data_IF_105853709084
#
_entry.id   IF_105853709084
#
_cell.length_a   1.000
_cell.length_b   1.000
_cell.length_c   1.000
_cell.angle_alpha   90.00
_cell.angle_beta   90.00
_cell.angle_gamma   90.00
#
_symmetry.space_group_name_H-M   'P 1'
#
loop_
_entity.id
_entity.type
_entity.pdbx_description
1 polymer ?
#
# COMPACT_ATOMS: atom_id res chain seq x y z
N UNK A 1 -39.08 -4.83 9.36
CA UNK A 1 -39.66 -5.55 8.75
C UNK A 1 -39.94 -6.81 9.59
N UNK A 2 -40.82 -7.18 10.12
CA UNK A 2 -41.29 -8.48 11.13
C UNK A 2 -42.36 -9.14 11.26
N UNK A 3 -42.87 -9.63 10.17
CA UNK A 3 -43.81 -10.57 9.36
C UNK A 3 -43.66 -11.91 8.33
N UNK A 4 -42.21 -11.54 7.96
CA UNK A 4 -42.20 -12.50 6.86
C UNK A 4 -41.44 -13.79 7.14
N UNK A 5 -40.97 -13.84 8.44
CA UNK A 5 -40.22 -15.42 8.83
C UNK A 5 -40.80 -16.52 8.60
N UNK A 6 -42.41 -17.09 8.76
CA UNK A 6 -42.61 -18.04 8.71
C UNK A 6 -42.74 -18.69 7.22
N UNK A 7 -43.62 -17.66 6.22
CA UNK A 7 -43.50 -18.21 4.46
C UNK A 7 -42.46 -17.95 4.27
N UNK A 8 -41.43 -17.69 4.20
CA UNK A 8 -40.00 -18.05 3.46
C UNK A 8 -39.36 -19.01 3.14
N UNK A 9 -39.70 -19.74 4.93
CA UNK A 9 -39.14 -20.90 5.63
C UNK A 9 -39.48 -22.34 4.46
N UNK A 10 -40.54 -22.16 3.84
CA UNK A 10 -41.39 -23.02 2.62
C UNK A 10 -41.17 -22.90 1.77
N UNK A 11 -40.11 -21.87 1.14
CA UNK A 11 -39.91 -21.49 -0.65
C UNK A 11 -38.24 -22.19 -0.73
N UNK A 12 -37.26 -21.68 0.27
CA UNK A 12 -35.83 -21.93 0.22
C UNK A 12 -35.56 -23.17 0.40
N UNK A 13 -35.85 -24.32 1.48
CA UNK A 13 -35.45 -25.62 1.25
C UNK A 13 -33.94 -25.64 2.31
N UNK A 14 -33.51 -24.26 2.99
CA UNK A 14 -32.74 -24.11 3.87
C UNK A 14 -33.56 -23.48 5.31
N UNK A 15 -33.30 -23.87 6.65
CA UNK A 15 -33.03 -23.50 7.62
C UNK A 15 -33.32 -22.09 8.05
N UNK A 16 -34.31 -21.08 7.61
CA UNK A 16 -34.43 -19.74 8.20
C UNK A 16 -33.16 -19.37 9.28
N UNK A 17 -32.22 -18.68 9.65
CA UNK A 17 -31.34 -18.55 11.14
C UNK A 17 -32.41 -17.92 11.57
N UNK A 18 -32.40 -18.18 13.49
CA UNK A 18 -32.51 -17.53 14.16
C UNK A 18 -32.62 -16.09 14.38
N UNK A 19 -33.31 -15.18 14.88
CA UNK A 19 -32.97 -13.95 15.30
C UNK A 19 -31.60 -13.38 16.11
N UNK A 20 -31.28 -14.58 16.61
CA UNK A 20 -29.69 -14.20 17.66
C UNK A 20 -28.55 -14.47 16.77
N UNK A 21 -28.58 -15.29 15.02
CA UNK A 21 -27.95 -15.10 14.27
C UNK A 21 -27.71 -14.37 13.56
N UNK A 22 -29.26 -13.64 12.93
CA UNK A 22 -29.28 -12.46 12.42
C UNK A 22 -28.20 -11.32 12.84
N UNK A 23 -28.87 -10.99 14.14
CA UNK A 23 -28.20 -9.81 14.96
C UNK A 23 -26.54 -10.12 14.93
N UNK A 24 -26.16 -11.74 15.34
CA UNK A 24 -24.64 -11.41 15.87
C UNK A 24 -23.98 -11.34 14.02
N UNK A 25 -24.94 -11.28 13.35
CA UNK A 25 -24.37 -10.87 11.43
C UNK A 25 -24.48 -9.71 11.39
N UNK A 26 -25.09 -8.82 12.03
CA UNK A 26 -25.35 -7.52 12.34
C UNK A 26 -24.46 -6.65 12.82
N UNK A 27 -23.56 -7.32 14.08
CA UNK A 27 -23.15 -6.93 15.00
C UNK A 27 -21.44 -6.74 14.32
N UNK A 28 -21.51 -7.63 13.68
CA UNK A 28 -20.05 -8.42 12.92
C UNK A 28 -19.77 -7.60 11.47
N UNK A 29 -20.84 -7.16 10.95
CA UNK A 29 -21.05 -6.12 10.14
C UNK A 29 -20.31 -4.70 10.68
N UNK A 30 -21.26 -4.29 11.78
CA UNK A 30 -21.15 -2.84 12.27
C UNK A 30 -20.01 -2.92 12.65
N UNK A 31 -18.92 -4.04 13.42
CA UNK A 31 -17.57 -4.09 13.78
C UNK A 31 -16.69 -3.50 13.07
N UNK A 32 -16.76 -4.48 11.48
CA UNK A 32 -15.87 -4.49 10.40
C UNK A 32 -15.87 -3.47 9.44
N UNK A 33 -17.46 -2.82 9.61
CA UNK A 33 -16.97 -0.99 8.93
C UNK A 33 -16.71 -0.21 9.97
N UNK A 34 -17.02 -0.38 10.91
CA UNK A 34 -16.39 0.88 12.02
C UNK A 34 -14.50 0.27 11.49
N UNK A 35 -14.55 -0.45 12.31
CA UNK A 35 -12.56 -1.39 12.10
C UNK A 35 -12.20 -0.27 10.46
N UNK A 36 -13.07 -0.66 9.35
CA UNK A 36 -12.59 -0.14 8.17
C UNK A 36 -12.70 1.32 8.28
N UNK A 37 -13.59 1.80 8.57
CA UNK A 37 -13.41 3.29 8.75
C UNK A 37 -12.54 3.95 9.86
N UNK A 38 -12.13 3.43 10.93
CA UNK A 38 -10.79 3.69 11.45
C UNK A 38 -9.06 3.78 10.98
N UNK A 39 -9.27 2.44 10.45
CA UNK A 39 -7.89 2.20 9.43
C UNK A 39 -7.92 3.13 8.18
N UNK A 40 -8.58 3.52 7.79
CA UNK A 40 -9.13 4.63 6.35
C UNK A 40 -9.16 6.17 6.96
N UNK A 41 -9.22 6.35 8.58
CA UNK A 41 -8.84 7.61 9.20
C UNK A 41 -7.36 8.44 9.14
N UNK A 42 -6.85 8.92 8.06
CA UNK A 42 -5.35 9.36 7.91
C UNK A 42 -5.18 10.74 9.11
N UNK A 43 -6.09 10.64 9.86
CA UNK A 43 -6.03 11.58 10.89
C UNK A 43 -5.53 10.99 12.26
N UNK A 44 -5.96 9.69 12.16
CA UNK A 44 -6.14 8.55 13.34
C UNK A 44 -5.04 7.61 12.86
N UNK A 45 -4.98 7.01 12.05
CA UNK A 45 -4.22 5.86 11.90
C UNK A 45 -3.68 5.82 10.38
N UNK A 46 -2.32 5.05 10.36
CA UNK A 46 -1.40 4.73 8.90
C UNK A 46 -0.48 3.46 9.28
N UNK A 47 0.08 3.09 8.07
CA UNK A 47 0.91 2.09 7.97
C UNK A 47 1.75 2.59 7.55
N UNK A 48 3.14 1.98 8.37
CA UNK A 48 4.34 1.07 7.93
C UNK A 48 4.66 0.88 7.47
N UNK A 49 5.46 0.63 6.12
CA UNK A 49 5.98 -0.56 5.21
C UNK A 49 7.39 -1.12 6.09
N UNK A 50 7.46 -2.13 6.44
CA UNK A 50 9.25 -2.59 6.72
C UNK A 50 9.65 -3.62 5.30
N UNK A 51 11.02 -3.19 5.23
CA UNK A 51 11.59 -3.85 3.95
C UNK A 51 12.68 -4.23 4.14
N UNK A 52 13.22 -5.21 3.72
CA UNK A 52 14.73 -5.41 3.67
C UNK A 52 15.10 -4.55 2.07
N UNK A 53 16.28 -4.66 2.04
CA UNK A 53 16.57 -3.98 -0.01
C UNK A 53 17.40 -5.25 -0.64
N UNK A 54 16.39 -6.14 -0.92
CA UNK A 54 16.67 -6.90 -1.81
C UNK A 54 15.20 -7.16 -2.60
N UNK A 55 15.52 -7.34 -3.90
CA UNK A 55 14.81 -7.04 -5.24
C UNK A 55 13.47 -7.50 -4.92
N UNK A 56 13.24 -9.04 -4.53
CA UNK A 56 12.30 -9.58 -4.23
C UNK A 56 10.85 -8.49 -2.90
N UNK A 57 11.93 -8.40 -2.33
CA UNK A 57 10.77 -7.77 -0.65
C UNK A 57 10.68 -6.60 -1.29
N UNK A 58 11.49 -5.96 -1.82
CA UNK A 58 10.91 -4.71 -2.39
C UNK A 58 9.64 -4.39 -3.49
N UNK A 59 10.24 -5.27 -4.54
CA UNK A 59 8.34 -5.68 -5.39
C UNK A 59 7.31 -5.94 -4.43
N UNK A 60 7.11 -6.99 -3.46
CA UNK A 60 6.45 -6.99 -2.79
C UNK A 60 5.80 -6.11 -1.78
N UNK A 61 6.92 -5.21 -1.20
CA UNK A 61 6.51 -3.78 -0.56
C UNK A 61 5.67 -2.85 -1.36
N UNK A 62 6.34 -2.93 -2.68
CA UNK A 62 5.59 -2.30 -3.77
C UNK A 62 3.91 -2.36 -3.82
N UNK A 63 4.03 -4.15 -3.84
CA UNK A 63 2.61 -4.59 -4.18
C UNK A 63 1.69 -3.97 -3.20
N UNK A 64 2.03 -4.55 -1.85
CA UNK A 64 1.15 -4.13 -0.70
C UNK A 64 1.34 -2.27 -0.25
N UNK A 65 2.06 -1.83 -0.89
CA UNK A 65 1.89 0.02 -0.90
C UNK A 65 0.88 0.08 -1.92
N UNK A 66 0.34 -0.59 -2.93
CA UNK A 66 -0.83 0.13 -4.01
C UNK A 66 -1.88 -0.65 -3.31
N UNK A 67 -2.09 -1.84 -2.47
CA UNK A 67 -3.22 -2.30 -1.89
C UNK A 67 -3.82 -1.54 -1.06
N UNK A 68 -2.41 -1.00 0.09
CA UNK A 68 -2.96 -0.36 0.88
C UNK A 68 -4.18 1.23 0.69
N UNK A 69 -3.25 1.79 -0.90
CA UNK A 69 -3.84 2.69 -1.14
C UNK A 69 -5.08 2.52 -2.20
N UNK A 70 -5.60 1.11 -2.50
CA UNK A 70 -7.33 0.66 -3.10
C UNK A 70 -8.12 0.62 -1.64
N UNK A 71 -7.86 0.27 -0.97
CA UNK A 71 -8.54 0.36 0.24
C UNK A 71 -8.36 1.41 1.23
N UNK A 72 -7.95 2.32 0.95
CA UNK A 72 -7.84 3.72 1.46
C UNK A 72 -7.02 3.75 2.74
N UNK A 73 -6.12 2.99 2.97
CA UNK A 73 -5.41 3.20 3.80
C UNK A 73 -3.94 3.85 3.67
N UNK A 74 -3.88 4.87 4.80
CA UNK A 74 -2.54 5.89 4.35
C UNK A 74 -1.29 4.93 4.77
N UNK A 75 -0.19 5.40 4.33
CA UNK A 75 1.34 4.87 4.60
C UNK A 75 2.11 6.13 4.72
N UNK A 76 2.45 6.08 5.82
CA UNK A 76 3.04 7.43 6.40
C UNK A 76 4.53 7.32 6.65
N UNK A 77 5.07 6.39 6.57
CA UNK A 77 6.95 6.10 6.83
C UNK A 77 7.12 4.33 5.25
N UNK A 78 7.95 4.65 5.26
CA UNK A 78 8.57 2.99 4.59
C UNK A 78 10.19 3.15 5.46
N UNK A 79 10.24 2.02 6.29
CA UNK A 79 11.39 1.58 6.79
C UNK A 79 12.59 0.38 6.07
N UNK A 80 13.79 0.78 5.61
CA UNK A 80 14.34 -0.10 5.17
C UNK A 80 15.70 -0.35 6.16
N UNK A 81 14.66 -1.85 6.84
CA UNK A 81 15.44 -2.30 7.35
C UNK A 81 16.91 -3.13 7.19
N UNK A 82 17.52 -3.48 8.59
CA UNK A 82 18.90 -4.60 8.00
C UNK A 82 19.89 -3.49 6.79
N UNK A 83 19.76 -2.37 6.81
CA UNK A 83 20.79 -1.97 5.92
C UNK A 83 22.27 -1.96 6.44
N UNK A 84 23.14 -2.76 5.86
CA UNK A 84 24.77 -3.12 6.61
C UNK A 84 25.40 -1.70 6.17
N UNK A 85 26.27 -1.57 7.97
CA UNK A 85 26.76 -0.02 7.77
C UNK A 85 28.37 -0.12 6.76
N UNK A 86 28.46 0.64 6.62
CA UNK A 86 29.69 1.03 5.82
C UNK A 86 31.29 0.61 6.51
N UNK A 87 31.44 -0.33 5.66
CA UNK A 87 33.03 -1.48 6.92
C UNK A 87 32.52 -2.96 7.28
N UNK A 88 31.29 -2.93 6.97
CA UNK A 88 30.54 -4.16 7.50
C UNK A 88 31.88 -5.37 6.85
N UNK A 89 33.29 -4.84 6.13
CA UNK A 89 34.13 -6.16 5.36
C UNK A 89 34.00 -6.60 4.45
N UNK A 90 35.05 -7.27 3.48
CA UNK A 90 35.21 -7.59 2.39
C UNK A 90 33.82 -8.74 1.86
N UNK A 91 33.56 -9.77 3.00
CA UNK A 91 32.70 -10.63 2.80
C UNK A 91 31.16 -9.83 2.52
N UNK A 92 30.54 -9.25 2.79
CA UNK A 92 29.34 -8.52 2.91
C UNK A 92 29.80 -7.36 1.58
N UNK A 93 30.98 -6.86 1.05
CA UNK A 93 31.21 -5.86 -0.14
C UNK A 93 30.06 -5.94 -1.14
N UNK A 94 29.76 -6.97 -1.83
CA UNK A 94 29.00 -7.57 -3.05
C UNK A 94 27.40 -6.72 -2.43
N UNK A 95 27.06 -8.07 -1.49
CA UNK A 95 25.85 -7.61 -0.31
C UNK A 95 25.36 -5.84 -0.36
N UNK A 96 26.35 -4.96 0.36
CA UNK A 96 26.08 -3.93 0.19
C UNK A 96 26.40 -3.21 -1.01
N UNK A 97 27.22 -3.30 -1.97
CA UNK A 97 26.97 -2.21 -3.52
C UNK A 97 25.30 -2.82 -3.63
N UNK A 98 24.84 -3.80 -3.77
CA UNK A 98 23.23 -4.26 -3.80
C UNK A 98 22.54 -3.47 -3.17
N UNK A 99 22.85 -3.12 -1.85
CA UNK A 99 21.75 -2.42 -1.27
C UNK A 99 21.49 -0.99 -1.39
N UNK A 100 23.04 -0.63 -1.64
CA UNK A 100 23.28 0.79 -2.34
C UNK A 100 23.03 1.01 -3.34
N UNK A 101 22.62 0.01 -4.85
CA UNK A 101 21.87 0.43 -6.13
C UNK A 101 20.42 0.32 -5.69
N UNK A 102 19.87 -0.44 -4.47
CA UNK A 102 18.25 -0.39 -4.35
C UNK A 102 17.65 0.40 -3.64
N UNK A 103 18.46 0.97 -2.38
CA UNK A 103 18.46 2.11 -2.09
C UNK A 103 17.75 3.30 -2.66
N UNK A 104 18.27 4.16 -3.70
CA UNK A 104 17.75 5.24 -4.33
C UNK A 104 16.37 4.88 -5.22
N UNK A 105 16.27 3.98 -5.34
CA UNK A 105 14.83 2.91 -6.77
C UNK A 105 14.15 2.85 -5.03
N UNK A 106 14.08 2.25 -4.00
CA UNK A 106 13.58 2.45 -2.69
C UNK A 106 12.58 3.63 -2.70
N UNK A 107 13.47 4.97 -3.02
CA UNK A 107 13.24 6.17 -2.64
C UNK A 107 12.17 6.87 -3.38
N UNK A 108 12.75 6.40 -5.26
CA UNK A 108 11.95 6.80 -6.02
C UNK A 108 10.47 6.02 -6.20
N UNK A 109 9.97 4.70 -5.62
CA UNK A 109 9.03 4.35 -5.96
C UNK A 109 7.62 4.75 -5.04
N UNK A 110 8.56 4.99 -3.77
CA UNK A 110 7.29 5.07 -2.36
C UNK A 110 7.64 6.49 -2.32
N UNK A 111 8.60 7.39 -3.18
CA UNK A 111 7.67 8.85 -2.78
C UNK A 111 6.33 9.21 -3.13
N UNK A 112 5.89 10.48 -2.62
CA UNK A 112 6.47 11.01 -1.58
C UNK A 112 6.43 10.52 -0.47
N UNK A 113 6.27 9.44 -0.21
CA UNK A 113 6.42 8.46 1.41
C UNK A 113 7.76 8.65 2.06
N UNK A 114 8.33 9.34 3.17
CA UNK A 114 9.40 9.12 3.70
C UNK A 114 9.88 8.19 3.92
N UNK A 115 11.54 7.55 3.48
CA UNK A 115 12.28 6.50 3.17
C UNK A 115 12.80 6.56 4.51
N UNK A 116 13.22 5.63 5.65
CA UNK A 116 13.87 5.53 6.81
C UNK A 116 15.42 4.72 6.49
N UNK A 117 16.11 4.05 6.89
CA UNK A 117 17.01 2.99 7.17
C UNK A 117 17.71 2.66 8.44
N UNK A 118 16.97 1.49 9.10
CA UNK A 118 17.65 1.24 10.05
C UNK A 118 18.77 0.05 9.71
N UNK A 119 20.29 0.38 10.46
CA UNK A 119 21.37 -0.36 9.86
C UNK A 119 21.18 -1.89 10.60
N UNK A 120 22.01 -2.95 10.28
CA UNK A 120 22.51 -3.96 10.75
C UNK A 120 22.91 -3.87 11.74
N UNK A 121 22.45 -4.41 12.99
CA UNK A 121 23.35 -4.02 14.73
C UNK A 121 24.06 -5.40 14.50
N UNK A 122 25.17 -5.10 15.12
CA UNK A 122 26.34 -6.35 15.59
C UNK A 122 25.59 -7.50 16.73
N UNK A 123 24.47 -7.43 17.04
CA UNK A 123 23.45 -8.27 17.95
C UNK A 123 21.92 -7.97 17.57
N UNK A 124 21.60 -9.24 18.29
CA UNK A 124 20.10 -9.07 18.21
C UNK A 124 19.91 -8.07 19.02
N UNK A 125 18.10 -7.42 18.89
CA UNK A 125 17.97 -6.72 18.64
C UNK A 125 17.28 -6.66 20.17
N UNK A 126 17.47 -7.22 21.52
CA UNK A 126 16.83 -8.10 22.72
C UNK A 126 17.04 -6.97 23.69
N UNK A 127 16.10 -7.14 24.43
CA UNK A 127 16.21 -6.05 25.95
C UNK A 127 16.02 -4.39 25.57
N UNK A 128 15.71 -3.66 26.67
CA UNK A 128 14.93 -2.46 26.92
C UNK A 128 16.62 -1.27 25.82
N UNK A 129 18.11 -1.32 25.84
CA UNK A 129 19.13 -1.70 25.67
C UNK A 129 18.99 -1.04 23.70
N UNK A 130 18.77 -2.35 23.46
CA UNK A 130 18.95 -2.34 22.41
C UNK A 130 17.54 -1.98 21.48
N UNK A 131 16.32 -1.94 22.01
CA UNK A 131 15.22 -1.01 21.52
C UNK A 131 15.43 0.12 21.75
N UNK A 132 15.90 1.04 22.27
CA UNK A 132 16.32 2.23 22.52
C UNK A 132 17.28 2.95 21.39
N UNK A 133 18.52 1.84 21.19
CA UNK A 133 19.43 1.76 19.70
C UNK A 133 18.72 1.86 18.84
N UNK A 134 17.72 1.02 18.60
CA UNK A 134 16.60 0.72 17.27
C UNK A 134 15.90 2.05 16.98
N UNK A 135 15.18 2.67 17.84
CA UNK A 135 14.13 4.05 18.03
C UNK A 135 14.86 5.32 17.59
N UNK A 136 16.53 5.29 18.79
CA UNK A 136 17.41 6.31 18.23
C UNK A 136 17.87 6.02 16.44
N UNK A 137 17.99 4.94 15.81
CA UNK A 137 18.82 4.80 14.94
C UNK A 137 17.45 5.29 13.52
N UNK A 138 16.10 4.43 13.72
CA UNK A 138 14.97 4.92 13.01
C UNK A 138 14.19 6.49 13.32
N UNK A 139 13.89 7.15 14.46
CA UNK A 139 13.41 8.25 15.00
C UNK A 139 13.95 9.63 15.29
N UNK A 140 15.48 8.79 15.83
CA UNK A 140 16.39 10.12 16.33
C UNK A 140 15.32 10.71 17.06
N UNK A 141 15.25 12.34 17.58
CA UNK A 141 14.26 13.31 17.98
C UNK A 141 12.98 13.36 17.52
N UNK A 142 12.64 12.63 16.74
CA UNK A 142 11.69 12.41 16.01
C UNK A 142 10.35 11.59 16.89
N UNK A 143 9.01 12.09 17.27
CA UNK A 143 7.75 11.31 17.86
C UNK A 143 7.62 10.19 17.01
N UNK A 144 7.72 8.63 17.90
CA UNK A 144 7.67 7.86 17.04
C UNK A 144 5.75 7.26 16.65
N UNK A 145 5.22 8.37 17.33
CA UNK A 145 3.43 8.13 17.06
C UNK A 145 3.32 9.40 15.98
N UNK A 146 4.72 9.97 15.86
CA UNK A 146 3.99 11.10 14.44
C UNK A 146 3.80 10.82 13.12
N UNK A 147 2.72 10.95 12.35
CA UNK A 147 2.41 11.37 10.63
C UNK A 147 3.62 11.88 10.41
N UNK A 148 5.24 11.22 9.54
CA UNK A 148 5.47 11.53 8.89
C UNK A 148 5.50 11.99 7.29
N UNK A 149 4.10 11.55 7.11
CA UNK A 149 3.40 11.99 5.19
C UNK A 149 2.19 11.41 5.62
N UNK A 150 1.58 12.53 5.33
CA UNK A 150 -0.26 13.16 5.20
C UNK A 150 -0.40 12.94 3.80
N UNK A 151 -1.08 11.92 3.22
CA UNK A 151 -1.50 12.35 1.58
C UNK A 151 -1.90 11.37 0.64
N UNK A 152 -2.35 10.94 -0.30
CA UNK A 152 -2.75 9.94 -0.97
C UNK A 152 -1.92 9.63 -2.09
N UNK A 153 -0.39 9.70 -2.39
CA UNK A 153 0.20 9.28 -3.88
C UNK A 153 -0.24 8.81 -4.93
N UNK A 154 -1.95 7.99 -4.41
CA UNK A 154 -3.05 7.82 -5.73
C UNK A 154 -3.84 7.34 -4.94
N UNK A 155 -5.16 7.30 -5.62
CA UNK A 155 -6.41 6.79 -5.26
C UNK A 155 -6.46 5.82 -6.32
N UNK A 156 -7.19 4.84 -5.80
CA UNK A 156 -7.99 3.94 -6.26
C UNK A 156 -9.28 3.49 -6.06
N UNK A 157 -10.24 3.72 -6.75
CA UNK A 157 -11.49 3.57 -6.64
C UNK A 157 -12.16 2.55 -7.30
N UNK A 158 -13.25 2.09 -6.85
CA UNK A 158 -14.21 1.00 -7.90
C UNK A 158 -15.27 2.02 -8.00
N UNK A 159 -15.16 1.81 -9.81
CA UNK A 159 -16.42 2.59 -10.79
C UNK A 159 -16.89 1.53 -11.58
N UNK A 160 -18.04 1.73 -11.76
CA UNK A 160 -19.19 1.45 -12.67
C UNK A 160 -18.54 -0.31 -12.85
N UNK A 161 -18.56 -1.28 -12.07
CA UNK A 161 -18.22 -2.26 -11.87
C UNK A 161 -16.42 -2.92 -12.11
N UNK A 162 -15.47 -1.64 -12.57
CA UNK A 162 -14.21 -1.84 -12.83
C UNK A 162 -13.40 -0.93 -11.50
N UNK A 163 -12.09 -0.62 -11.98
CA UNK A 163 -11.44 0.38 -11.24
C UNK A 163 -10.44 1.55 -11.84
N UNK A 164 -10.58 2.10 -10.80
CA UNK A 164 -10.48 3.56 -11.37
C UNK A 164 -9.31 4.36 -10.65
N UNK A 165 -7.70 4.14 -11.30
CA UNK A 165 -6.46 5.18 -10.58
C UNK A 165 -6.51 6.48 -10.91
N UNK A 166 -6.71 7.21 -9.94
CA UNK A 166 -6.06 8.53 -10.31
C UNK A 166 -4.22 9.10 -9.83
N UNK A 167 -4.03 9.49 -9.89
CA UNK A 167 -2.71 10.14 -9.67
C UNK A 167 -2.63 11.72 -9.83
N UNK A 168 -2.26 12.60 -9.20
CA UNK A 168 -2.34 14.11 -8.82
C UNK A 168 -0.81 14.03 -9.39
N UNK A 169 -0.26 14.22 -10.81
CA UNK A 169 0.53 15.19 -11.28
C UNK A 169 0.33 16.51 -11.49
N UNK A 170 0.80 17.43 -10.32
CA UNK A 170 1.35 18.99 -10.30
C UNK A 170 2.58 19.40 -11.87
N UNK A 171 1.97 20.29 -12.40
CA UNK A 171 3.22 20.85 -13.16
C UNK A 171 3.17 20.09 -14.55
N UNK A 172 2.14 18.89 -14.96
CA UNK A 172 2.52 18.29 -15.92
C UNK A 172 1.68 18.36 -16.76
N UNK A 173 2.09 18.08 -18.21
CA UNK A 173 1.29 18.01 -19.29
C UNK A 173 0.94 16.89 -20.16
N UNK A 174 -0.29 16.48 -20.99
CA UNK A 174 -0.24 15.15 -20.96
C UNK A 174 0.67 15.01 -21.66
N UNK A 175 1.16 15.28 -22.85
CA UNK A 175 2.31 15.18 -23.80
C UNK A 175 3.43 14.74 -22.69
N UNK A 176 3.72 15.11 -21.77
CA UNK A 176 4.87 14.66 -20.80
C UNK A 176 4.72 13.63 -19.99
N UNK A 177 3.40 12.95 -19.95
CA UNK A 177 3.13 11.30 -19.77
C UNK A 177 2.89 10.45 -20.34
N UNK A 178 3.98 9.93 -20.38
CA UNK A 178 4.14 8.11 -20.87
C UNK A 178 3.91 6.95 -19.40
N UNK A 179 2.67 6.32 -20.34
CA UNK A 179 2.20 5.14 -19.55
C UNK A 179 2.50 3.82 -20.33
N UNK A 180 3.63 2.64 -19.62
CA UNK A 180 3.91 2.09 -20.41
C UNK A 180 3.34 0.63 -19.30
N UNK A 181 2.60 -0.69 -19.45
CA UNK A 181 2.62 -1.56 -18.74
C UNK A 181 3.31 -2.93 -19.16
N UNK A 182 3.41 -3.31 -18.10
CA UNK A 182 4.67 -4.44 -18.01
C UNK A 182 4.50 -5.53 -17.30
N UNK A 183 3.43 -6.72 -17.36
CA UNK A 183 3.17 -7.42 -16.85
C UNK A 183 2.04 -7.13 -15.58
N UNK A 184 2.51 -7.08 -14.29
CA UNK A 184 2.30 -6.99 -13.22
C UNK A 184 2.39 -5.62 -12.84
N UNK A 185 3.16 -4.54 -13.78
CA UNK A 185 4.13 -3.28 -13.08
C UNK A 185 3.24 -2.50 -14.30
N UNK A 186 2.80 -1.25 -13.47
CA UNK A 186 2.45 0.19 -14.69
C UNK A 186 3.63 1.10 -14.39
N UNK A 187 4.80 1.56 -15.15
CA UNK A 187 5.43 2.70 -15.47
C UNK A 187 5.11 3.68 -16.00
N UNK A 188 4.87 4.47 -14.97
CA UNK A 188 4.80 6.39 -15.51
C UNK A 188 6.20 6.74 -15.20
N UNK A 189 5.95 7.60 -16.49
CA UNK A 189 7.20 8.70 -16.74
C UNK A 189 6.61 9.62 -16.94
N UNK A 190 7.30 10.80 -16.07
CA UNK A 190 6.89 11.86 -16.58
C UNK A 190 8.08 12.71 -16.55
N UNK A 191 8.53 13.18 -17.83
CA UNK A 191 10.07 13.96 -18.00
C UNK A 191 11.45 12.71 -17.33
N UNK A 192 12.07 13.46 -16.40
CA UNK A 192 13.02 12.26 -15.78
C UNK A 192 12.73 12.06 -14.96
N UNK A 193 11.33 11.87 -14.27
CA UNK A 193 10.85 11.03 -12.86
C UNK A 193 9.98 9.77 -13.55
N UNK A 194 10.51 9.04 -13.05
CA UNK A 194 10.10 7.63 -13.34
C UNK A 194 9.45 6.67 -11.84
N UNK A 195 8.29 6.51 -12.22
CA UNK A 195 7.59 5.75 -10.89
C UNK A 195 7.23 4.25 -11.55
N UNK A 196 7.45 3.36 -10.65
CA UNK A 196 6.81 1.79 -10.95
C UNK A 196 5.63 1.33 -9.86
N UNK A 197 4.82 1.49 -10.75
CA UNK A 197 3.35 0.83 -9.66
C UNK A 197 3.32 -0.54 -9.79
N UNK A 198 3.85 -1.61 -8.97
CA UNK A 198 3.01 -3.03 -9.39
C UNK A 198 1.67 -3.08 -8.43
N UNK A 199 1.09 -3.55 -9.61
CA UNK A 199 -0.18 -3.72 -9.50
C UNK A 199 -0.81 -4.63 -8.61
N UNK A 200 -1.70 -4.89 -7.56
CA UNK A 200 -2.35 -5.92 -7.34
C UNK A 200 -3.00 -6.90 -8.37
N UNK A 201 -3.56 -8.15 -7.86
CA UNK A 201 -3.99 -8.78 -8.72
C UNK A 201 -5.45 -8.42 -9.26
N UNK A 202 -6.15 -8.37 -8.72
CA UNK A 202 -6.98 -7.09 -9.09
C UNK A 202 -7.47 -6.12 -10.56
N UNK A 203 -6.48 -5.62 -10.23
CA UNK A 203 -6.13 -4.80 -11.24
C UNK A 203 -4.86 -5.47 -12.58
N UNK A 204 -4.63 -6.50 -11.89
CA UNK A 204 -3.63 -7.14 -13.34
C UNK A 204 -4.40 -7.70 -14.25
N UNK A 205 -5.66 -8.83 -13.60
CA UNK A 205 -6.78 -9.05 -14.42
C UNK A 205 -7.54 -8.39 -14.66
N UNK A 206 -7.67 -7.14 -14.86
CA UNK A 206 -8.35 -6.27 -15.39
C UNK A 206 -7.69 -5.76 -16.73
N UNK A 207 -8.27 -5.30 -17.96
CA UNK A 207 -7.41 -4.90 -18.96
C UNK A 207 -7.43 -3.01 -18.91
N UNK A 208 -6.70 -2.32 -19.01
CA UNK A 208 -6.75 -1.02 -19.08
C UNK A 208 -7.80 -0.42 -20.13
N UNK A 209 -8.84 0.34 -19.94
CA UNK A 209 -9.79 0.35 -20.75
C UNK A 209 -9.30 1.78 -21.55
N UNK A 210 -8.24 2.54 -21.28
CA UNK A 210 -7.83 3.75 -21.08
C UNK A 210 -7.34 4.33 -19.91
N UNK A 211 -6.57 5.63 -20.60
CA UNK A 211 -6.08 6.77 -19.75
C UNK A 211 -6.23 8.07 -19.85
N UNK A 212 -6.89 8.72 -18.98
CA UNK A 212 -6.97 10.56 -19.41
C UNK A 212 -6.13 11.03 -18.76
N UNK A 213 -5.65 12.29 -18.77
CA UNK A 213 -5.45 13.23 -18.21
C UNK A 213 -6.34 14.64 -18.15
N UNK A 214 -6.42 15.06 -16.94
CA UNK A 214 -7.21 16.05 -16.80
C UNK A 214 -6.96 16.53 -15.85
N UNK A 215 -6.92 18.25 -15.92
CA UNK A 215 -6.54 19.40 -14.80
C UNK A 215 -4.87 18.83 -15.23
N UNK A 216 -4.52 18.40 -13.45
CA UNK A 216 -3.63 18.09 -13.32
C UNK A 216 -3.52 16.37 -12.41
N UNK A 217 -4.54 15.69 -12.67
CA UNK A 217 -4.99 14.37 -12.76
C UNK A 217 -4.50 13.01 -13.67
N UNK A 218 -3.66 12.40 -13.47
CA UNK A 218 -3.89 11.13 -14.41
C UNK A 218 -4.91 10.55 -14.18
N UNK A 219 -6.19 9.65 -14.82
CA UNK A 219 -6.93 9.07 -14.44
C UNK A 219 -6.71 7.92 -15.18
N UNK A 220 -6.60 6.55 -14.70
CA UNK A 220 -6.44 5.55 -15.45
C UNK A 220 -7.61 4.20 -15.37
N UNK A 221 -8.23 3.61 -16.28
CA UNK A 221 -9.63 3.10 -15.85
C UNK A 221 -9.28 2.14 -15.99
N UNK A 222 -9.40 0.59 -15.54
CA UNK A 222 -9.74 -0.59 -15.41
C UNK A 222 -10.79 -1.32 -15.82
N UNK A 223 -11.16 -2.05 -16.93
CA UNK A 223 -12.24 -3.45 -16.98
C UNK A 223 -12.55 -3.63 -15.60
N UNK A 224 -14.14 -4.73 -15.55
CA UNK A 224 -14.46 -5.26 -14.60
C UNK A 224 -12.98 -6.45 -14.24
N UNK A 225 -12.78 -6.78 -13.18
CA UNK A 225 -11.53 -8.24 -13.21
C UNK A 225 -12.67 -9.64 -13.74
N UNK A 226 -12.06 -9.91 -14.78
CA UNK A 226 -12.68 -11.53 -14.78
C UNK A 226 -12.86 -12.23 -13.73
N UNK A 227 -14.11 -12.39 -12.81
CA UNK A 227 -14.42 -13.33 -11.89
C UNK A 227 -14.30 -15.20 -12.18
N UNK A 228 -13.14 -15.31 -11.86
CA UNK A 228 -13.26 -17.17 -11.84
C UNK A 228 -13.97 -17.63 -11.25
#
# INVERSE_FOLDING_TARGET
>A
MRIAGPLLRRVMGVPVPDDAVFQAGEELFHRLDHMQQLLADETKSSIRLVLNLEKMVIKEAQRSFTYFHLFGYPTDLVVCNRVLPDGAGAYFEAWHEAQRRYQPLVEESFAPVPVRSVPFFDREVVGVEMLRRLGSALFDQADPAAFFYRGRPYRVRRENGGYVLTLDLPFTSKEDVALHRNGDELVLQVGSWRRNLVLPRALVEAPAKGAKFEGNTLRIDFAAPVRD
#
